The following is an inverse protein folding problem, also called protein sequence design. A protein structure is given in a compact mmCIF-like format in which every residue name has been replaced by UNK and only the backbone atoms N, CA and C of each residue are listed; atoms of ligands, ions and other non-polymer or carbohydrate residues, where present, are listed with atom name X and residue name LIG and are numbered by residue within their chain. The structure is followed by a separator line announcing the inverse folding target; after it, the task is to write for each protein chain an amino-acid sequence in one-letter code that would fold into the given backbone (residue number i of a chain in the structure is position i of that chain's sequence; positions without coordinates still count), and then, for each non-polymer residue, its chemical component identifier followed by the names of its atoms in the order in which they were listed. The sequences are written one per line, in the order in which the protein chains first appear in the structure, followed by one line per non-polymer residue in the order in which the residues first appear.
data_IF_795718752539
#
_entry.id   IF_795718752539
#
_cell.length_a   1.000
_cell.length_b   1.000
_cell.length_c   1.000
_cell.angle_alpha   90.00
_cell.angle_beta   90.00
_cell.angle_gamma   90.00
#
_symmetry.space_group_name_H-M   'P 1'
#
loop_
_entity.id
_entity.type
_entity.pdbx_description
1 polymer ?
#
# COMPACT_ATOMS: atom_id res chain seq x y z
N UNK A 1 -4.15 4.17 29.16
CA UNK A 1 -4.34 3.03 27.72
C UNK A 1 -5.62 4.11 26.57
N UNK A 2 -5.27 4.42 25.70
CA UNK A 2 -6.47 5.28 25.00
C UNK A 2 -6.54 3.97 23.94
N UNK A 3 -7.70 3.34 24.07
CA UNK A 3 -8.19 2.23 22.88
C UNK A 3 -8.99 3.05 22.13
N UNK A 4 -7.56 2.67 21.04
CA UNK A 4 -7.66 2.71 19.85
C UNK A 4 -9.38 2.54 18.48
N UNK A 5 -9.25 3.29 18.31
CA UNK A 5 -10.88 2.67 17.66
C UNK A 5 -10.40 1.49 16.17
N UNK A 6 -11.45 0.78 15.97
CA UNK A 6 -11.10 0.06 14.80
C UNK A 6 -10.55 0.62 13.76
N UNK A 7 -11.11 2.03 13.14
CA UNK A 7 -10.81 3.03 12.14
C UNK A 7 -9.27 3.24 12.41
N UNK A 8 -8.51 3.93 13.60
CA UNK A 8 -7.44 4.26 13.53
C UNK A 8 -6.74 3.52 13.97
N UNK A 9 -6.64 2.12 14.07
CA UNK A 9 -6.06 0.78 13.58
C UNK A 9 -5.59 0.50 12.44
N UNK A 10 -6.39 0.72 11.58
CA UNK A 10 -6.34 0.57 10.02
C UNK A 10 -6.12 1.38 9.56
N UNK A 11 -6.18 2.60 10.07
CA UNK A 11 -5.66 3.87 9.38
C UNK A 11 -3.62 3.87 9.31
N UNK A 12 -3.26 3.10 11.17
CA UNK A 12 -2.06 3.18 11.18
C UNK A 12 -1.14 2.24 10.33
N UNK A 13 -2.41 1.01 9.94
CA UNK A 13 -1.83 0.22 9.24
C UNK A 13 -1.39 0.36 7.57
N UNK A 14 -2.65 1.17 7.35
CA UNK A 14 -2.53 1.82 5.90
C UNK A 14 -1.80 3.05 5.58
N UNK A 15 -0.97 3.32 6.95
CA UNK A 15 0.36 3.79 6.61
C UNK A 15 1.57 2.93 6.84
N UNK A 16 1.47 2.20 7.14
CA UNK A 16 2.63 1.15 7.45
C UNK A 16 2.82 0.54 5.99
N UNK A 17 1.60 -0.10 5.34
CA UNK A 17 2.00 -0.56 4.17
C UNK A 17 2.29 0.44 2.78
N UNK A 18 1.60 1.77 2.77
CA UNK A 18 1.75 2.39 1.98
C UNK A 18 3.53 3.24 2.12
N UNK A 19 3.77 3.26 3.17
CA UNK A 19 5.20 3.57 3.15
C UNK A 19 5.91 2.35 2.27
N UNK A 20 6.07 0.90 3.03
CA UNK A 20 6.42 0.08 2.52
C UNK A 20 6.03 0.12 0.51
N UNK A 21 4.70 0.26 -0.12
CA UNK A 21 4.36 0.10 -1.14
C UNK A 21 5.10 1.33 -1.92
N UNK A 22 5.45 2.48 -1.27
CA UNK A 22 6.07 3.85 -1.63
C UNK A 22 7.90 3.71 -1.67
N UNK A 23 8.50 2.55 -1.04
CA UNK A 23 9.63 2.49 -0.96
C UNK A 23 10.59 1.97 -2.13
N UNK A 24 11.73 2.95 -2.16
CA UNK A 24 12.68 2.18 -3.30
C UNK A 24 12.26 0.73 -3.18
N UNK A 25 12.85 -0.14 -4.70
CA UNK A 25 12.97 -1.69 -5.04
C UNK A 25 13.46 -2.34 -3.88
N UNK A 26 15.16 -1.87 -3.81
CA UNK A 26 15.22 -2.66 -2.62
C UNK A 26 15.38 -2.51 -1.19
N UNK A 27 14.26 -1.46 -0.47
CA UNK A 27 14.20 -1.67 0.59
C UNK A 27 12.68 -2.28 0.73
N UNK A 28 12.31 -2.47 -0.74
CA UNK A 28 10.75 -3.48 -1.01
C UNK A 28 11.40 -5.15 -0.56
N UNK A 29 12.47 -5.40 -1.39
CA UNK A 29 13.35 -6.70 -1.83
C UNK A 29 13.69 -6.81 -0.13
N UNK A 30 14.33 -5.92 0.43
CA UNK A 30 14.95 -6.36 1.11
C UNK A 30 14.06 -6.55 2.88
N UNK A 31 12.84 -5.52 2.56
CA UNK A 31 11.47 -6.36 3.54
C UNK A 31 11.06 -7.67 3.76
N UNK A 32 10.61 -8.04 2.14
CA UNK A 32 10.44 -9.27 2.11
C UNK A 32 11.62 -10.63 2.64
N UNK A 33 12.89 -10.38 2.21
CA UNK A 33 13.84 -10.83 3.06
C UNK A 33 13.70 -10.99 4.07
N UNK A 34 13.51 -10.15 5.21
CA UNK A 34 13.48 -9.75 6.26
C UNK A 34 12.17 -10.48 7.31
N UNK A 35 11.23 -11.25 6.71
CA UNK A 35 10.61 -11.89 6.39
C UNK A 35 10.06 -13.50 6.05
N UNK A 36 11.89 -13.60 6.09
CA UNK A 36 11.94 -14.95 5.16
C UNK A 36 11.06 -15.43 4.12
N UNK A 37 10.63 -14.48 3.03
CA UNK A 37 9.39 -15.02 1.74
C UNK A 37 10.17 -14.14 0.65
N UNK A 38 11.31 -14.11 0.77
CA UNK A 38 12.14 -13.62 -0.69
C UNK A 38 11.85 -14.25 -1.73
N UNK A 39 11.43 -13.36 -2.60
CA UNK A 39 11.05 -13.86 -4.34
C UNK A 39 9.21 -13.75 -4.09
N UNK A 40 8.83 -13.64 -2.84
CA UNK A 40 6.65 -13.30 -2.94
C UNK A 40 6.44 -12.15 -3.14
N UNK A 41 6.78 -11.44 -4.17
CA UNK A 41 6.42 -10.02 -4.63
C UNK A 41 4.64 -9.44 -4.55
N UNK A 42 4.30 -10.20 -4.46
CA UNK A 42 2.30 -10.88 -4.71
C UNK A 42 2.52 -10.30 -3.08
N UNK A 43 2.94 -10.60 -2.02
CA UNK A 43 3.02 -10.42 -0.63
C UNK A 43 2.85 -8.69 -0.33
N UNK A 44 3.40 -8.10 -0.96
CA UNK A 44 3.45 -6.06 -0.95
C UNK A 44 1.97 -6.16 -1.69
N UNK A 45 1.31 -7.00 -2.24
CA UNK A 45 0.07 -6.23 -3.10
C UNK A 45 -0.96 -7.28 -1.52
N UNK A 46 -1.13 -8.16 -1.56
CA UNK A 46 -1.34 -8.88 -0.64
C UNK A 46 -2.10 -8.59 0.81
N UNK A 47 -0.60 -7.83 1.51
CA UNK A 47 -1.15 -6.74 2.63
C UNK A 47 -1.27 -5.62 2.30
N UNK A 48 -1.53 -5.00 1.28
CA UNK A 48 -2.64 -3.68 1.01
C UNK A 48 -3.73 -4.10 0.93
N UNK A 49 -4.45 -5.10 -0.05
CA UNK A 49 -5.85 -5.79 -0.10
C UNK A 49 -5.80 -6.07 1.03
N UNK A 50 -5.33 -6.76 2.47
CA UNK A 50 -5.91 -6.87 3.51
C UNK A 50 -6.42 -5.51 4.44
N UNK A 51 -5.07 -5.05 4.46
CA UNK A 51 -5.32 -3.73 4.70
C UNK A 51 -6.80 -2.64 4.60
N UNK A 52 -7.35 -3.12 2.84
CA UNK A 52 -8.02 -2.27 2.24
C UNK A 52 -9.11 -2.64 2.48
N UNK A 53 -9.51 -3.86 2.70
CA UNK A 53 -10.57 -4.54 2.51
C UNK A 53 -11.62 -4.49 4.14
N UNK A 54 -10.66 -3.92 4.80
CA UNK A 54 -11.29 -3.68 6.28
C UNK A 54 -11.37 -2.01 6.63
N UNK A 55 -10.26 -1.45 5.56
CA UNK A 55 -10.18 0.13 6.00
C UNK A 55 -11.31 0.84 5.42
N UNK A 56 -11.59 0.41 3.59
CA UNK A 56 -12.53 1.10 2.74
C UNK A 56 -14.30 1.01 3.01
N UNK A 57 -14.82 -0.05 3.62
CA UNK A 57 -15.78 0.60 4.76
C UNK A 57 -16.44 1.52 6.05
N UNK A 58 -14.77 1.63 6.04
CA UNK A 58 -14.56 2.42 7.82
C UNK A 58 -14.25 3.71 6.93
N UNK A 59 -14.16 4.02 6.10
CA UNK A 59 -13.89 5.50 5.02
C UNK A 59 -14.64 6.48 5.74
N UNK A 60 -15.07 7.34 5.82
CA UNK A 60 -16.12 8.52 5.86
C UNK A 60 -16.44 9.38 4.90
N UNK A 61 -17.51 9.83 4.50
CA UNK A 61 -17.18 10.77 3.07
C UNK A 61 -16.41 12.19 3.16
N UNK A 62 -15.64 12.67 4.67
CA UNK A 62 -14.68 13.31 4.55
C UNK A 62 -13.57 12.73 4.29
N UNK A 63 -13.06 11.41 3.89
CA UNK A 63 -12.10 11.19 3.72
C UNK A 63 -11.88 10.59 1.96
N UNK A 64 -13.15 11.32 0.92
CA UNK A 64 -13.09 10.66 -0.54
C UNK A 64 -11.67 11.39 -1.26
N UNK A 65 -10.75 11.63 -0.58
CA UNK A 65 -9.71 11.73 -1.39
C UNK A 65 -8.76 10.83 -1.31
N UNK A 66 -8.55 10.65 0.33
CA UNK A 66 -7.56 9.51 0.27
C UNK A 66 -8.54 8.00 -0.17
N UNK A 67 -9.86 7.82 0.10
CA UNK A 67 -10.49 6.53 -0.34
C UNK A 67 -9.80 6.76 -1.98
N UNK A 68 -9.99 7.57 -3.03
CA UNK A 68 -9.77 7.50 -4.62
C UNK A 68 -8.56 7.25 -4.60
N UNK A 69 -7.37 7.80 -3.58
CA UNK A 69 -6.10 7.64 -3.63
C UNK A 69 -5.92 5.90 -3.77
N UNK A 70 -6.65 5.69 -2.67
CA UNK A 70 -6.19 3.77 -2.19
C UNK A 70 -6.72 3.04 -3.07
N UNK A 71 -7.90 3.68 -3.63
CA UNK A 71 -8.79 2.71 -4.88
C UNK A 71 -7.97 2.41 -6.39
N UNK A 72 -6.89 3.77 -6.50
CA UNK A 72 -6.49 3.70 -7.69
C UNK A 72 -5.11 2.59 -7.50
N UNK A 73 -4.67 2.51 -6.52
CA UNK A 73 -3.31 1.59 -5.81
C UNK A 73 -4.13 0.14 -6.22
N UNK A 74 -5.53 0.29 -5.31
CA UNK A 74 -6.18 -1.40 -5.66
C UNK A 74 -5.94 -1.93 -7.06
N UNK A 75 -6.92 -1.02 -7.83
CA UNK A 75 -6.90 -0.92 -9.71
C UNK A 75 -5.41 -1.40 -9.88
N UNK A 76 -4.56 -0.67 -9.51
CA UNK A 76 -2.81 -0.82 -10.50
C UNK A 76 -2.58 -2.27 -9.94
N UNK A 77 -2.74 -2.45 -8.48
CA UNK A 77 -2.21 -4.00 -7.97
C UNK A 77 -2.99 -5.01 -8.50
N UNK A 78 -4.36 -4.85 -9.05
CA UNK A 78 -5.68 -5.99 -8.69
C UNK A 78 -5.35 -5.98 -11.06
N UNK A 79 -4.32 -4.90 -11.77
CA UNK A 79 -4.40 -5.26 -13.11
C UNK A 79 -3.41 -6.55 -13.38
N UNK A 80 -3.92 -7.17 -14.58
CA UNK A 80 -3.32 -8.47 -15.17
C UNK A 80 -2.17 -8.15 -15.54
N UNK A 81 -1.59 -6.95 -15.62
CA UNK A 81 -0.23 -6.15 -16.57
C UNK A 81 0.72 -5.78 -15.23
N UNK A 82 0.20 -6.35 -14.18
CA UNK A 82 1.47 -6.25 -12.75
C UNK A 82 2.14 -6.83 -12.85
N UNK A 83 3.62 -7.50 -12.96
CA UNK A 83 4.65 -8.34 -13.23
C UNK A 83 5.02 -8.73 -11.73
N UNK A 84 4.86 -9.71 -11.52
CA UNK A 84 4.84 -9.85 -9.73
C UNK A 84 6.68 -11.29 -9.76
N UNK A 85 7.63 -10.02 -9.89
CA UNK A 85 8.95 -10.63 -9.65
C UNK A 85 9.65 -9.58 -9.62
N UNK A 86 11.05 -10.41 -9.22
CA UNK A 86 12.07 -9.28 -8.20
C UNK A 86 12.68 -7.96 -9.29
N UNK A 87 12.63 -8.53 -11.12
CA UNK A 87 13.16 -7.58 -12.34
C UNK A 87 11.90 -6.94 -12.41
N UNK A 88 10.86 -7.00 -12.36
CA UNK A 88 9.69 -6.15 -12.63
C UNK A 88 9.78 -5.20 -11.64
N UNK A 89 9.81 -5.10 -10.34
CA UNK A 89 9.64 -4.81 -9.08
C UNK A 89 11.13 -3.94 -9.20
N UNK A 90 11.71 -3.98 -9.88
CA UNK A 90 12.83 -2.98 -9.71
C UNK A 90 12.92 -1.80 -11.04
N UNK A 91 12.37 -2.42 -11.95
CA UNK A 91 12.56 -1.89 -13.55
C UNK A 91 11.19 -1.40 -14.18
N UNK A 92 10.24 -2.18 -13.56
CA UNK A 92 9.17 -2.01 -14.57
C UNK A 92 8.01 -0.79 -14.23
N UNK A 93 6.90 -0.12 -15.19
CA UNK A 93 6.89 0.97 -15.23
C UNK A 93 5.72 1.33 -13.98
N UNK A 94 4.83 -0.28 -13.88
CA UNK A 94 3.44 -0.92 -13.83
C UNK A 94 4.02 -0.45 -11.63
N UNK A 95 5.58 -1.26 -11.46
CA UNK A 95 5.63 -0.51 -9.88
C UNK A 95 6.15 0.71 -9.90
N UNK A 96 6.67 1.03 -10.59
CA UNK A 96 7.11 2.48 -10.31
C UNK A 96 5.89 3.42 -10.32
N UNK A 97 4.75 3.04 -11.20
CA UNK A 97 3.81 3.77 -10.88
C UNK A 97 2.78 3.49 -9.49
N UNK A 98 2.78 2.42 -8.94
CA UNK A 98 2.18 1.45 -7.88
C UNK A 98 2.94 2.46 -6.31
N UNK A 99 4.45 2.37 -6.64
CA UNK A 99 5.31 3.53 -5.79
C UNK A 99 4.58 4.61 -5.51
N UNK A 100 4.05 5.64 -6.75
CA UNK A 100 4.17 7.11 -6.59
C UNK A 100 3.08 7.15 -6.53
N UNK A 101 1.63 6.33 -6.50
CA UNK A 101 0.52 5.76 -6.11
C UNK A 101 0.10 6.02 -4.87
N UNK A 102 1.03 5.16 -4.16
CA UNK A 102 0.99 4.97 -2.63
C UNK A 102 2.09 6.02 -1.69
N UNK A 103 2.63 6.95 -2.97
CA UNK A 103 3.25 8.24 -2.05
C UNK A 103 2.25 9.15 -2.18
N UNK A 104 1.60 9.60 -3.07
CA UNK A 104 0.25 10.38 -2.79
C UNK A 104 -0.50 10.07 -1.95
N UNK A 105 -0.98 8.62 -1.57
CA UNK A 105 -1.61 8.26 -0.70
C UNK A 105 -1.26 8.98 0.56
N UNK A 106 0.14 8.71 1.06
CA UNK A 106 0.64 8.69 2.26
C UNK A 106 0.50 10.53 2.36
N UNK A 107 0.78 11.25 1.43
CA UNK A 107 0.70 12.77 1.43
C UNK A 107 -0.97 13.00 1.76
N UNK A 108 -1.95 12.75 0.93
CA UNK A 108 -3.37 12.40 1.75
C UNK A 108 -3.63 12.15 3.78
N UNK A 109 -2.69 11.79 3.51
CA UNK A 109 -2.89 10.92 5.30
C UNK A 109 -1.90 12.36 5.69
N UNK A 110 -1.38 12.89 5.91
CA UNK A 110 -0.64 13.42 6.45
C UNK A 110 -1.62 15.10 6.57
N UNK A 111 -1.97 15.05 5.30
CA UNK A 111 -2.97 16.47 5.04
C UNK A 111 -3.75 16.61 5.81
N UNK A 112 -4.67 15.33 6.65
CA UNK A 112 -5.85 15.20 6.59
C UNK A 112 -5.82 15.21 8.77
N UNK A 113 -4.48 15.04 9.15
CA UNK A 113 -3.95 15.00 10.56
C UNK A 113 -3.45 16.35 11.05
#
# INVERSE_FOLDING_TARGET
MTISTPREHWLEAAQGVLRRLSSPADDQLQYLRNLGIEGSIDELGLEFDDVWRVLSPLLEISDRELQDRLSDIDRALSSDNVPWDAGALRHSLEWHRIRELARLALEAMRDDA
#
